data_IF_747754548147
#
_entry.id   IF_747754548147
#
_cell.length_a   1.000
_cell.length_b   1.000
_cell.length_c   1.000
_cell.angle_alpha   90.00
_cell.angle_beta   90.00
_cell.angle_gamma   90.00
#
_symmetry.space_group_name_H-M   'P 1'
#
loop_
_entity.id
_entity.type
_entity.pdbx_description
1 polymer ?
#
# COMPACT_ATOMS: atom_id res chain seq x y z
N UNK A 1 8.48 -26.18 -5.59
CA UNK A 1 6.80 -25.68 -4.59
C UNK A 1 7.18 -26.14 -3.68
N UNK A 2 6.65 -25.67 -2.47
CA UNK A 2 6.49 -26.26 -1.03
C UNK A 2 5.69 -27.71 -1.10
N UNK A 3 6.07 -28.45 -0.03
CA UNK A 3 5.49 -29.49 0.36
C UNK A 3 4.15 -28.96 1.34
N UNK A 4 2.59 -29.84 0.88
CA UNK A 4 1.33 -29.57 1.76
C UNK A 4 2.21 -29.07 3.23
N UNK A 5 2.82 -30.05 3.96
CA UNK A 5 3.65 -29.76 5.49
C UNK A 5 3.84 -28.67 5.54
N UNK A 6 5.04 -28.29 4.79
CA UNK A 6 5.91 -26.79 4.92
C UNK A 6 5.04 -26.00 4.69
N UNK A 7 3.72 -25.94 3.90
CA UNK A 7 3.05 -24.89 3.56
C UNK A 7 2.06 -24.69 4.98
N UNK A 8 1.62 -25.81 5.56
CA UNK A 8 0.68 -25.34 6.68
C UNK A 8 1.70 -24.95 8.05
N UNK A 9 3.17 -25.71 8.19
CA UNK A 9 3.87 -24.73 9.17
C UNK A 9 4.30 -23.21 8.64
N UNK A 10 4.52 -23.05 7.44
CA UNK A 10 4.72 -21.47 7.35
C UNK A 10 3.41 -20.51 7.59
N UNK A 11 2.01 -21.21 7.36
CA UNK A 11 0.70 -21.08 7.48
C UNK A 11 0.40 -20.55 8.99
N UNK A 12 1.24 -20.99 10.09
CA UNK A 12 0.87 -21.41 11.42
C UNK A 12 2.09 -20.40 11.88
N UNK A 13 3.51 -20.19 10.78
CA UNK A 13 3.91 -18.94 11.63
C UNK A 13 4.00 -17.73 11.46
N UNK A 14 3.16 -17.43 10.04
CA UNK A 14 2.61 -16.80 9.38
C UNK A 14 1.41 -15.77 10.24
N UNK A 15 0.27 -16.73 10.96
CA UNK A 15 -0.92 -16.27 11.45
C UNK A 15 -0.44 -16.16 12.94
N UNK A 16 0.77 -16.50 13.48
CA UNK A 16 1.36 -16.51 14.59
C UNK A 16 2.22 -14.64 14.78
N UNK A 17 2.68 -14.75 13.79
CA UNK A 17 3.27 -13.66 13.63
C UNK A 17 2.28 -12.34 13.03
N UNK A 18 0.87 -12.45 12.80
CA UNK A 18 0.38 -11.41 11.92
C UNK A 18 -0.41 -10.82 13.57
N UNK A 19 -0.23 -11.81 14.83
CA UNK A 19 -1.32 -11.88 15.65
C UNK A 19 -0.42 -10.65 16.50
N UNK A 20 0.78 -10.83 16.79
CA UNK A 20 1.82 -10.36 17.46
C UNK A 20 2.33 -9.18 17.12
N UNK A 21 2.56 -7.99 17.74
CA UNK A 21 3.84 -7.04 18.01
C UNK A 21 4.84 -7.15 17.54
N UNK A 22 5.62 -6.47 16.61
CA UNK A 22 7.38 -6.52 16.83
C UNK A 22 8.03 -6.69 18.32
N UNK A 23 7.31 -6.00 18.82
CA UNK A 23 7.97 -5.60 20.34
C UNK A 23 7.76 -6.60 20.68
N UNK A 24 6.74 -7.38 20.96
CA UNK A 24 6.14 -8.75 21.40
C UNK A 24 7.02 -10.43 21.08
N UNK A 25 7.55 -9.48 19.73
CA UNK A 25 8.45 -10.80 19.20
C UNK A 25 9.56 -10.56 19.64
N UNK A 26 10.38 -9.51 19.81
CA UNK A 26 11.72 -9.23 20.60
C UNK A 26 11.45 -9.37 21.82
N UNK A 27 10.71 -9.46 22.89
CA UNK A 27 10.45 -9.72 24.20
C UNK A 27 10.57 -11.06 24.48
N UNK A 28 10.63 -12.03 23.27
CA UNK A 28 10.62 -13.78 23.42
C UNK A 28 12.07 -13.98 23.31
N UNK A 29 12.76 -13.19 22.98
CA UNK A 29 14.21 -13.43 22.83
C UNK A 29 15.06 -12.77 23.44
N UNK A 30 14.90 -11.33 23.82
CA UNK A 30 16.04 -10.85 24.09
C UNK A 30 15.25 -9.82 25.35
N UNK A 31 15.79 -9.17 26.68
CA UNK A 31 15.53 -8.95 28.17
C UNK A 31 16.60 -7.76 27.98
N UNK A 32 17.43 -7.24 27.34
CA UNK A 32 18.27 -5.72 27.20
C UNK A 32 17.17 -4.74 25.76
N UNK A 33 17.08 -3.49 26.94
CA UNK A 33 15.63 -3.08 26.03
C UNK A 33 16.48 -2.11 24.84
N UNK A 34 17.90 -1.76 25.27
CA UNK A 34 18.53 -1.09 24.55
C UNK A 34 18.88 -1.79 22.84
N UNK A 35 19.10 -3.06 23.18
CA UNK A 35 19.06 -3.81 21.94
C UNK A 35 17.76 -4.25 21.16
N UNK A 36 16.85 -4.00 22.01
CA UNK A 36 14.96 -4.24 21.66
C UNK A 36 15.36 -2.71 20.06
N UNK A 37 15.42 -1.74 21.37
CA UNK A 37 15.72 -0.37 20.30
C UNK A 37 16.43 -0.59 19.03
N UNK A 38 17.64 -0.95 19.33
CA UNK A 38 18.31 -1.47 18.14
C UNK A 38 17.98 -1.91 17.15
N UNK A 39 17.09 -3.48 17.34
CA UNK A 39 16.86 -3.91 16.29
C UNK A 39 15.43 -3.50 15.89
N UNK A 40 14.84 -2.47 16.44
CA UNK A 40 13.54 -1.70 15.79
C UNK A 40 14.17 -0.26 15.02
N UNK A 41 15.08 -0.31 14.77
CA UNK A 41 15.64 0.51 13.80
C UNK A 41 15.01 1.00 12.33
N UNK A 42 14.12 -0.31 11.95
CA UNK A 42 13.38 -0.23 10.49
C UNK A 42 11.85 0.42 11.29
N UNK A 43 11.49 -0.11 12.05
CA UNK A 43 10.25 0.03 12.52
C UNK A 43 9.77 1.84 11.95
N UNK A 44 10.50 2.61 11.89
CA UNK A 44 10.67 4.04 10.97
C UNK A 44 9.84 4.09 9.72
N UNK A 45 10.22 2.82 8.79
CA UNK A 45 9.86 2.67 7.16
C UNK A 45 8.73 2.25 7.23
N UNK A 46 7.47 1.49 8.35
CA UNK A 46 6.30 1.65 8.28
C UNK A 46 5.83 2.80 9.20
N UNK A 47 6.27 3.39 9.36
CA UNK A 47 5.83 4.89 10.33
C UNK A 47 4.98 4.26 11.65
N UNK A 48 5.50 3.40 12.55
CA UNK A 48 4.80 2.83 13.89
C UNK A 48 5.75 2.85 14.51
N UNK A 49 5.81 3.00 15.72
CA UNK A 49 6.69 2.24 17.27
C UNK A 49 6.24 0.81 16.96
N UNK A 50 7.54 0.22 17.69
CA UNK A 50 7.77 -1.26 17.81
C UNK A 50 5.92 -2.24 18.39
N UNK A 51 5.72 -1.39 19.40
CA UNK A 51 4.59 -2.00 20.19
C UNK A 51 3.30 -2.06 19.30
N UNK A 52 2.98 -1.49 18.37
CA UNK A 52 2.40 -1.29 17.23
C UNK A 52 2.15 -1.71 15.94
N UNK A 53 3.57 -1.78 15.37
CA UNK A 53 3.62 -2.77 13.70
C UNK A 53 3.97 -4.10 14.02
N UNK A 54 3.43 -4.71 13.55
CA UNK A 54 3.23 -6.25 12.84
C UNK A 54 4.67 -6.87 13.26
N UNK A 55 4.25 -8.27 13.72
CA UNK A 55 6.02 -8.86 13.74
C UNK A 55 5.90 -9.41 12.41
N UNK A 56 4.82 -10.00 11.63
CA UNK A 56 4.91 -10.76 10.53
C UNK A 56 5.42 -9.88 9.49
N UNK A 57 5.08 -8.44 9.18
CA UNK A 57 5.27 -7.24 8.44
C UNK A 57 7.01 -6.65 8.76
N UNK A 58 7.42 -7.00 9.52
CA UNK A 58 8.47 -6.37 10.23
C UNK A 58 9.71 -7.59 10.10
N UNK A 59 9.26 -8.79 10.06
CA UNK A 59 9.95 -9.82 10.28
C UNK A 59 10.24 -9.75 8.35
N UNK A 60 9.31 -10.30 7.92
CA UNK A 60 9.26 -10.05 6.56
C UNK A 60 10.01 -9.28 5.66
N UNK A 61 10.22 -8.16 6.21
CA UNK A 61 10.97 -6.53 5.57
C UNK A 61 12.11 -7.30 6.25
N UNK A 62 12.65 -6.88 7.32
CA UNK A 62 13.73 -7.58 7.85
C UNK A 62 14.79 -8.42 6.97
N UNK A 63 14.09 -9.58 6.62
CA UNK A 63 14.47 -10.95 6.41
C UNK A 63 14.98 -10.60 4.89
N UNK A 64 14.08 -9.45 3.95
CA UNK A 64 13.99 -9.28 2.63
C UNK A 64 15.54 -8.55 2.50
N UNK A 65 15.96 -7.56 3.49
CA UNK A 65 17.11 -7.24 3.15
C UNK A 65 18.04 -8.34 3.54
N UNK A 66 17.80 -8.99 4.73
CA UNK A 66 19.14 -9.96 4.71
C UNK A 66 19.51 -11.34 3.57
N UNK A 67 18.29 -11.39 2.70
CA UNK A 67 18.14 -12.57 1.79
C UNK A 67 18.71 -11.57 0.64
N UNK A 68 18.29 -10.16 0.40
CA UNK A 68 18.03 -10.47 -1.15
C UNK A 68 19.12 -8.57 -1.11
N UNK A 69 19.23 -7.97 -0.30
CA UNK A 69 20.45 -7.39 -0.02
C UNK A 69 19.47 -5.32 -0.10
N UNK A 70 20.43 -4.56 0.09
CA UNK A 70 19.59 -3.50 -0.04
C UNK A 70 20.22 -2.64 -1.41
N UNK A 71 19.21 -2.28 -2.49
CA UNK A 71 19.87 -1.98 -3.44
C UNK A 71 19.41 0.16 -3.89
N UNK A 72 20.55 0.31 -4.06
CA UNK A 72 20.08 2.06 -4.77
C UNK A 72 20.35 1.93 -6.33
N UNK A 73 19.16 2.66 -6.88
CA UNK A 73 18.98 3.05 -8.55
C UNK A 73 20.39 4.15 -8.47
N UNK A 74 21.02 3.35 -9.56
CA UNK A 74 21.66 4.15 -9.97
C UNK A 74 21.12 5.78 -10.57
N UNK A 75 21.82 7.00 -9.98
CA UNK A 75 21.19 8.30 -10.39
C UNK A 75 19.83 8.68 -9.60
N UNK A 76 19.82 7.97 -8.67
CA UNK A 76 18.75 7.98 -7.52
C UNK A 76 17.01 7.72 -8.10
N UNK A 77 16.76 7.54 -7.03
CA UNK A 77 15.17 7.10 -6.44
C UNK A 77 14.36 7.93 -8.11
N UNK A 78 14.35 9.28 -7.93
CA UNK A 78 14.01 10.23 -9.47
C UNK A 78 14.31 8.88 -10.61
N UNK A 79 15.30 8.53 -11.45
CA UNK A 79 15.09 7.65 -12.24
C UNK A 79 14.47 6.25 -12.27
N UNK A 80 14.30 6.12 -11.37
CA UNK A 80 12.97 5.08 -11.47
C UNK A 80 11.67 5.19 -11.73
N UNK A 81 11.46 6.43 -10.99
CA UNK A 81 10.22 6.95 -11.76
C UNK A 81 10.10 7.19 -12.82
N UNK A 82 11.44 8.14 -13.42
CA UNK A 82 11.25 8.63 -14.94
C UNK A 82 11.33 6.99 -15.68
N UNK A 83 12.14 5.76 -15.71
CA UNK A 83 11.89 4.78 -16.22
C UNK A 83 10.58 4.33 -16.52
N UNK A 84 9.83 4.17 -15.24
CA UNK A 84 8.79 3.77 -15.12
C UNK A 84 7.63 4.79 -16.21
N UNK A 85 7.60 6.30 -16.00
CA UNK A 85 7.04 6.91 -16.74
C UNK A 85 7.36 6.56 -18.40
N UNK A 86 8.70 6.59 -18.94
CA UNK A 86 8.88 6.56 -20.57
C UNK A 86 8.25 4.90 -20.49
N UNK A 87 8.17 3.76 -19.86
CA UNK A 87 7.57 2.54 -19.98
C UNK A 87 5.96 2.57 -20.52
N UNK A 88 5.56 3.75 -20.02
CA UNK A 88 3.78 4.25 -20.16
C UNK A 88 4.36 4.63 -21.41
N UNK A 89 4.41 5.91 -21.87
CA UNK A 89 5.05 6.32 -22.63
C UNK A 89 4.83 5.43 -24.07
N UNK A 90 5.84 4.76 -23.75
CA UNK A 90 6.66 3.71 -25.04
C UNK A 90 5.60 2.50 -25.35
N UNK A 91 4.35 2.20 -24.37
CA UNK A 91 3.18 1.69 -25.13
C UNK A 91 2.26 2.53 -25.25
N UNK A 92 1.99 3.38 -25.49
CA UNK A 92 1.01 4.68 -26.31
C UNK A 92 0.42 5.49 -25.01
N UNK A 93 0.90 5.13 -23.98
CA UNK A 93 0.35 5.78 -22.72
C UNK A 93 0.25 7.36 -22.31
N UNK A 94 -0.66 8.15 -21.80
CA UNK A 94 -0.09 9.61 -21.40
C UNK A 94 -0.24 9.63 -20.23
N UNK A 95 0.91 10.81 -19.86
CA UNK A 95 1.31 10.84 -18.70
C UNK A 95 0.42 12.72 -18.69
N UNK A 96 -0.08 12.79 -17.35
CA UNK A 96 -0.60 14.43 -17.50
C UNK A 96 -0.08 14.76 -15.97
N UNK A 97 0.54 15.99 -16.44
CA UNK A 97 1.04 16.71 -15.06
C UNK A 97 0.70 17.80 -14.87
N UNK A 98 0.00 18.20 -13.59
CA UNK A 98 -0.26 19.57 -13.31
C UNK A 98 -2.07 19.57 -13.85
N UNK A 99 -2.46 18.60 -13.63
CA UNK A 99 -3.81 18.26 -13.74
C UNK A 99 -4.51 17.15 -12.75
N UNK A 100 -4.43 17.35 -11.70
CA UNK A 100 -5.13 16.79 -10.58
C UNK A 100 -6.45 15.65 -11.23
N UNK A 101 -7.03 14.40 -10.65
CA UNK A 101 -7.97 14.34 -10.58
C UNK A 101 -8.86 14.59 -10.13
N UNK A 102 -9.98 15.65 -10.00
CA UNK A 102 -11.07 15.96 -8.60
C UNK A 102 -12.20 15.31 -8.63
N UNK A 103 -12.48 14.63 -9.58
CA UNK A 103 -13.89 13.62 -8.94
C UNK A 103 -13.74 12.22 -9.81
N UNK A 104 -14.06 11.20 -9.45
CA UNK A 104 -14.19 10.05 -10.38
C UNK A 104 -15.80 10.06 -10.16
N UNK A 105 -16.18 9.61 -11.71
CA UNK A 105 -17.43 10.10 -12.09
C UNK A 105 -18.46 8.73 -12.20
N UNK A 106 -19.69 8.50 -11.36
CA UNK A 106 -20.41 7.57 -11.10
C UNK A 106 -21.49 7.71 -12.21
N UNK A 107 -22.10 6.49 -12.99
CA UNK A 107 -23.28 6.61 -13.67
C UNK A 107 -24.05 5.19 -12.88
N UNK A 108 -25.27 5.73 -12.13
CA UNK A 108 -26.15 4.45 -11.93
C UNK A 108 -25.72 3.49 -10.91
N UNK A 109 -24.13 4.13 -9.66
CA UNK A 109 -23.33 3.77 -8.75
C UNK A 109 -22.83 3.28 -9.29
N UNK A 110 -22.17 3.02 -11.05
CA UNK A 110 -21.14 2.50 -11.34
C UNK A 110 -19.90 3.82 -11.70
N UNK A 111 -18.72 3.27 -11.72
CA UNK A 111 -17.72 4.02 -12.30
C UNK A 111 -17.39 4.14 -13.42
N UNK A 112 -17.41 5.56 -14.29
CA UNK A 112 -17.70 5.53 -16.06
C UNK A 112 -16.46 6.85 -16.39
N UNK A 113 -15.47 7.33 -15.51
CA UNK A 113 -14.67 8.15 -15.83
C UNK A 113 -14.07 9.12 -14.25
N UNK A 114 -13.57 9.86 -15.16
CA UNK A 114 -13.12 11.33 -13.58
C UNK A 114 -13.28 12.29 -14.54
N UNK A 115 -13.50 13.20 -13.72
CA UNK A 115 -12.93 15.25 -13.91
C UNK A 115 -11.84 15.42 -13.57
N UNK A 116 -10.91 16.27 -13.94
CA UNK A 116 -9.73 17.01 -13.84
C UNK A 116 -10.03 17.97 -13.50
N UNK A 117 -9.26 18.54 -13.03
CA UNK A 117 -8.92 20.00 -11.95
C UNK A 117 -9.31 21.08 -12.74
N UNK A 118 -9.10 21.49 -14.16
CA UNK A 118 -9.44 22.20 -15.63
C UNK A 118 -10.44 21.97 -15.72
N UNK A 119 -11.37 20.60 -15.66
CA UNK A 119 -12.73 20.63 -15.93
C UNK A 119 -12.41 19.37 -16.77
N UNK A 120 -11.71 19.11 -17.63
CA UNK A 120 -11.43 17.80 -18.34
C UNK A 120 -12.42 16.27 -17.84
N UNK A 121 -12.93 15.67 -18.55
CA UNK A 121 -13.67 14.53 -18.35
C UNK A 121 -12.95 13.43 -19.31
N UNK A 122 -12.29 12.28 -18.69
CA UNK A 122 -12.01 10.91 -19.09
C UNK A 122 -12.92 9.84 -18.79
N UNK A 123 -13.24 9.33 -20.12
CA UNK A 123 -14.29 8.26 -19.67
C UNK A 123 -13.38 6.91 -19.39
N UNK A 124 -13.57 5.86 -18.59
CA UNK A 124 -13.21 4.77 -18.41
C UNK A 124 -13.66 3.75 -17.93
N UNK A 125 -13.52 2.68 -18.66
CA UNK A 125 -14.15 1.56 -17.40
C UNK A 125 -14.03 0.89 -16.28
N UNK A 126 -12.15 1.00 -16.67
CA UNK A 126 -11.81 0.50 -15.26
C UNK A 126 -10.88 1.53 -14.50
N UNK A 127 -11.00 1.94 -13.44
CA UNK A 127 -10.14 3.43 -12.84
C UNK A 127 -8.88 2.68 -11.54
N UNK A 128 -7.99 2.91 -11.74
CA UNK A 128 -6.68 2.73 -10.63
C UNK A 128 -6.87 4.10 -9.78
N UNK A 129 -7.43 4.15 -8.63
CA UNK A 129 -6.93 5.26 -7.72
C UNK A 129 -5.71 5.25 -7.22
N UNK A 130 -4.77 5.72 -6.64
CA UNK A 130 -3.75 5.39 -6.15
C UNK A 130 -3.28 6.66 -5.19
N UNK A 131 -4.06 7.40 -4.97
CA UNK A 131 -4.33 8.24 -4.52
C UNK A 131 -4.58 7.96 -2.94
N UNK A 132 -4.33 8.65 -2.03
CA UNK A 132 -4.97 7.92 -0.50
C UNK A 132 -6.06 7.68 0.04
N UNK A 133 -6.36 6.61 0.86
CA UNK A 133 -7.31 6.57 0.71
C UNK A 133 -8.75 7.28 1.24
N UNK A 134 -8.38 7.50 2.32
CA UNK A 134 -9.30 9.05 2.74
C UNK A 134 -9.72 9.95 1.87
N UNK A 135 -8.68 10.48 0.68
CA UNK A 135 -8.92 11.56 -0.44
C UNK A 135 -9.79 10.51 -1.47
N UNK A 136 -9.86 9.48 -2.10
CA UNK A 136 -10.19 8.85 -2.87
C UNK A 136 -11.83 8.67 -2.45
N UNK A 137 -11.82 8.54 -1.34
CA UNK A 137 -13.06 8.08 -1.29
C UNK A 137 -13.69 9.32 -0.94
N UNK A 138 -13.39 10.12 0.33
CA UNK A 138 -14.23 11.43 0.88
C UNK A 138 -14.28 12.65 -0.25
N UNK A 139 -13.18 12.99 -1.26
CA UNK A 139 -12.90 13.58 -1.82
C UNK A 139 -13.19 13.37 -3.43
N UNK A 140 -12.49 12.32 -4.10
CA UNK A 140 -12.69 12.44 -5.74
C UNK A 140 -14.27 11.64 -5.79
N UNK A 141 -14.61 10.69 -4.55
CA UNK A 141 -15.87 10.39 -4.57
C UNK A 141 -17.09 10.96 -4.03
N UNK A 142 -16.59 11.92 -3.20
CA UNK A 142 -17.67 12.87 -3.01
C UNK A 142 -18.37 12.68 -1.47
N UNK A 143 -18.14 11.62 -0.98
CA UNK A 143 -18.16 11.66 0.37
C UNK A 143 -19.26 10.21 0.95
N UNK A 144 -20.28 10.01 -0.44
CA UNK A 144 -20.82 8.60 -0.32
C UNK A 144 -20.39 7.41 -0.66
N UNK A 145 -20.23 6.77 0.37
CA UNK A 145 -19.55 5.62 0.23
C UNK A 145 -20.34 4.53 1.19
N UNK A 146 -20.42 3.58 0.80
CA UNK A 146 -20.62 2.05 1.07
C UNK A 146 -20.42 1.84 2.29
N UNK A 147 -21.01 0.89 3.07
CA UNK A 147 -20.23 0.96 4.83
C UNK A 147 -19.22 0.56 4.68
N UNK A 148 -18.66 -0.52 3.68
CA UNK A 148 -17.22 -1.01 3.83
C UNK A 148 -16.13 -0.22 3.80
N UNK A 149 -16.45 1.37 3.28
CA UNK A 149 -14.84 2.00 2.72
C UNK A 149 -15.33 3.01 4.49
N UNK A 150 -16.25 3.36 5.28
CA UNK A 150 -16.47 3.40 6.35
C UNK A 150 -15.86 3.16 7.40
N UNK A 151 -16.07 1.49 7.22
CA UNK A 151 -15.37 0.80 8.12
C UNK A 151 -14.09 0.47 7.71
N UNK A 152 -13.55 0.53 6.87
CA UNK A 152 -12.00 0.63 6.59
C UNK A 152 -11.95 1.85 7.15
N UNK A 153 -12.55 3.30 6.90
CA UNK A 153 -12.00 4.39 7.62
C UNK A 153 -11.64 4.49 8.91
N UNK A 154 -12.85 3.71 9.67
CA UNK A 154 -12.68 3.56 10.67
C UNK A 154 -11.57 2.72 11.93
N UNK A 155 -11.21 1.26 11.03
CA UNK A 155 -10.39 0.25 11.88
C UNK A 155 -8.93 0.39 11.33
N UNK A 156 -8.98 0.80 9.58
CA UNK A 156 -7.74 0.00 9.21
C UNK A 156 -6.36 1.45 9.54
N UNK A 157 -6.53 2.72 9.67
CA UNK A 157 -5.77 3.43 9.57
C UNK A 157 -5.51 3.92 7.97
N UNK A 158 -4.18 4.55 8.23
CA UNK A 158 -3.56 5.14 6.76
C UNK A 158 -3.31 3.61 6.37
N UNK A 159 -3.40 3.81 5.08
CA UNK A 159 -3.09 2.23 4.48
C UNK A 159 -2.37 2.62 2.67
N UNK A 160 -1.25 2.33 3.08
CA UNK A 160 -0.80 2.27 1.35
C UNK A 160 -1.21 1.53 0.29
N UNK A 161 -2.50 1.45 0.06
CA UNK A 161 -3.43 0.98 -0.98
C UNK A 161 -3.65 1.66 -2.26
N UNK A 162 -3.87 0.78 -3.40
CA UNK A 162 -4.22 1.37 -4.24
C UNK A 162 -5.59 0.69 -4.55
N UNK A 163 -6.50 1.54 -4.67
CA UNK A 163 -8.46 1.09 -5.45
C UNK A 163 -8.42 0.64 -6.83
N UNK A 164 -8.76 -0.67 -7.54
CA UNK A 164 -9.28 -0.65 -8.39
C UNK A 164 -10.57 -1.10 -8.54
N UNK A 165 -11.01 0.47 -9.17
CA UNK A 165 -12.80 0.10 -9.55
C UNK A 165 -13.14 -0.26 -11.31
N UNK A 166 -14.29 -1.40 -10.76
CA UNK A 166 -14.74 -1.43 -12.60
C UNK A 166 -15.78 -1.33 -12.55
N UNK A 167 -16.67 -0.95 -13.71
CA UNK A 167 -17.26 -0.70 -14.22
C UNK A 167 -18.06 -2.05 -14.33
N UNK A 168 -19.28 -2.82 -14.02
CA UNK A 168 -19.69 -4.02 -14.87
C UNK A 168 -20.67 -3.05 -15.92
N UNK A 169 -20.92 -4.18 -16.93
CA UNK A 169 -21.76 -3.75 -18.17
C UNK A 169 -23.23 -4.47 -17.76
#
# INVERSE_FOLDING_TARGET
MLSKGEFNKVGAVMARLGDISYLQLLDEFFTDSRLKSILSDRCTFVGLPPHKASALTMTIMVLSYFKFGAYRPVGGSQRLADALADGIRNKGGKIIFGNGAQKILLKNGECCGIRCENGDEYTSKNIISNVDFVHTFNNLLGGNFTYFAEYLLKNVGVSTSFFYFVCRD
#
